data_IF_323940539283
#
_entry.id   IF_323940539283
#
_cell.length_a   1.000
_cell.length_b   1.000
_cell.length_c   1.000
_cell.angle_alpha   90.00
_cell.angle_beta   90.00
_cell.angle_gamma   90.00
#
_symmetry.space_group_name_H-M   'P 1'
#
loop_
_entity.id
_entity.type
_entity.pdbx_description
1 polymer ?
#
# COMPACT_ATOMS: atom_id res chain seq x y z
N UNK A 1 31.29 22.06 -24.96
CA UNK A 1 31.21 21.66 -25.76
C UNK A 1 33.10 20.80 -24.63
N UNK A 2 32.71 19.34 -25.28
CA UNK A 2 34.05 17.98 -24.81
C UNK A 2 33.97 17.93 -23.52
N UNK A 3 33.31 16.22 -23.25
CA UNK A 3 33.86 15.41 -22.31
C UNK A 3 32.90 14.58 -22.51
N UNK A 4 33.08 13.35 -23.69
CA UNK A 4 34.14 12.00 -23.46
C UNK A 4 33.94 11.97 -22.02
N UNK A 5 33.36 10.00 -22.03
CA UNK A 5 33.83 8.86 -22.51
C UNK A 5 32.97 7.77 -21.71
N UNK A 6 31.88 7.16 -22.87
CA UNK A 6 31.89 6.09 -23.05
C UNK A 6 32.65 4.95 -22.49
N UNK A 7 32.12 4.09 -21.78
CA UNK A 7 32.56 3.01 -21.34
C UNK A 7 31.43 1.82 -20.97
N UNK A 8 31.14 1.44 -21.59
CA UNK A 8 30.29 -0.01 -21.31
C UNK A 8 31.25 -1.04 -21.07
N UNK A 9 30.79 -1.79 -19.68
CA UNK A 9 31.77 -3.03 -19.26
C UNK A 9 30.86 -4.17 -18.82
N UNK A 10 30.39 -4.88 -19.85
CA UNK A 10 29.66 -6.16 -19.58
C UNK A 10 30.06 -7.00 -18.30
N UNK A 11 29.85 -7.71 -17.79
CA UNK A 11 30.31 -8.71 -17.14
C UNK A 11 28.94 -10.07 -16.78
N UNK A 12 28.70 -10.28 -17.80
CA UNK A 12 28.54 -12.15 -17.91
C UNK A 12 29.80 -12.58 -17.69
N UNK A 13 29.38 -13.55 -16.61
CA UNK A 13 29.81 -15.09 -16.30
C UNK A 13 30.07 -15.53 -14.75
N UNK A 14 29.07 -15.84 -14.41
CA UNK A 14 28.50 -17.07 -13.32
C UNK A 14 28.16 -18.21 -14.38
N UNK A 15 29.19 -19.08 -14.76
CA UNK A 15 28.98 -20.20 -14.64
C UNK A 15 28.06 -21.32 -14.77
N UNK A 16 27.25 -21.68 -15.72
CA UNK A 16 26.88 -22.91 -16.26
C UNK A 16 27.41 -24.37 -15.31
N UNK A 17 27.05 -24.91 -14.46
CA UNK A 17 27.15 -26.31 -14.63
C UNK A 17 25.73 -27.31 -14.19
N UNK A 18 26.11 -27.56 -15.68
CA UNK A 18 25.16 -28.68 -16.11
C UNK A 18 25.75 -29.94 -15.94
N UNK A 19 25.41 -31.18 -15.16
CA UNK A 19 25.07 -32.32 -14.66
C UNK A 19 24.07 -33.41 -15.06
N UNK A 20 24.62 -34.25 -16.05
CA UNK A 20 23.38 -34.86 -16.88
C UNK A 20 22.95 -36.16 -16.19
N UNK A 21 21.36 -36.18 -16.77
CA UNK A 21 20.71 -37.42 -17.11
C UNK A 21 21.02 -38.83 -16.42
N UNK A 22 20.15 -39.19 -15.10
CA UNK A 22 19.65 -40.35 -15.02
C UNK A 22 18.27 -40.81 -15.54
N UNK A 23 18.18 -41.72 -16.33
CA UNK A 23 16.80 -42.49 -16.58
C UNK A 23 15.94 -42.92 -16.09
N UNK A 24 13.97 -42.76 -16.09
CA UNK A 24 13.19 -44.52 -16.00
C UNK A 24 13.17 -44.56 -15.04
N UNK A 25 11.41 -44.21 -13.94
CA UNK A 25 11.08 -44.70 -13.13
C UNK A 25 9.87 -44.20 -12.63
N UNK A 26 8.91 -45.51 -13.90
CA UNK A 26 7.51 -45.83 -13.64
C UNK A 26 6.31 -44.60 -12.95
N UNK A 27 5.24 -44.54 -12.94
CA UNK A 27 4.08 -44.06 -12.67
C UNK A 27 3.48 -44.93 -11.85
N UNK A 28 3.44 -44.36 -10.59
CA UNK A 28 2.00 -45.38 -10.17
C UNK A 28 1.48 -44.52 -8.95
N UNK A 29 0.19 -43.84 -9.61
CA UNK A 29 -0.87 -43.19 -8.75
C UNK A 29 -0.97 -43.29 -7.33
N UNK A 30 -0.64 -42.64 -6.26
CA UNK A 30 -1.06 -42.94 -4.94
C UNK A 30 -1.69 -41.42 -4.25
N UNK A 31 -2.63 -41.87 -3.68
CA UNK A 31 -3.66 -40.37 -3.60
C UNK A 31 -3.31 -39.18 -3.19
N UNK A 32 -3.67 -37.78 -3.83
CA UNK A 32 -4.14 -36.66 -3.32
C UNK A 32 -3.29 -36.08 -2.21
N UNK A 33 -2.11 -35.78 -2.63
CA UNK A 33 -1.21 -34.14 -2.21
C UNK A 33 -1.75 -33.54 -3.21
N UNK A 34 -2.63 -32.23 -2.01
CA UNK A 34 -3.34 -31.31 -2.73
C UNK A 34 -1.36 -30.50 -2.79
N UNK A 35 -1.33 -30.25 -4.12
CA UNK A 35 0.06 -28.74 -3.60
C UNK A 35 -0.93 -27.79 -3.29
N UNK A 36 -0.67 -27.25 -1.60
CA UNK A 36 -0.81 -26.22 -1.19
C UNK A 36 -0.23 -25.17 -2.28
N UNK A 37 -0.49 -24.94 -3.16
CA UNK A 37 -0.05 -23.58 -3.99
C UNK A 37 -0.71 -22.74 -2.96
N UNK A 38 -0.35 -21.85 -1.89
CA UNK A 38 -0.80 -21.24 -1.28
C UNK A 38 0.69 -19.90 -2.18
N UNK A 39 0.21 -19.29 -3.07
CA UNK A 39 1.05 -18.08 -3.58
C UNK A 39 0.61 -17.06 -2.64
N UNK A 40 0.78 -17.13 -0.99
CA UNK A 40 1.17 -16.18 -0.53
C UNK A 40 2.48 -15.69 -1.08
N UNK A 41 2.82 -15.00 -1.94
CA UNK A 41 3.70 -14.09 -2.55
C UNK A 41 2.59 -12.68 -2.19
N UNK A 42 3.51 -12.21 -1.23
CA UNK A 42 2.99 -10.61 -1.04
C UNK A 42 4.41 -10.31 -2.24
N UNK A 43 3.37 -10.51 -3.16
CA UNK A 43 3.83 -9.37 -4.44
C UNK A 43 3.52 -8.17 -3.97
N UNK A 44 4.45 -7.15 -3.54
CA UNK A 44 5.00 -5.99 -3.39
C UNK A 44 4.72 -5.22 -4.57
N UNK A 45 2.99 -5.10 -4.74
CA UNK A 45 2.43 -4.01 -5.86
C UNK A 45 2.64 -2.96 -5.41
N UNK A 46 3.43 -2.13 -6.28
CA UNK A 46 4.10 -0.57 -5.77
C UNK A 46 2.69 0.09 -5.26
N UNK A 47 2.83 0.85 -4.33
CA UNK A 47 1.83 1.26 -3.01
C UNK A 47 0.93 2.12 -4.49
N UNK A 48 -0.14 2.02 -4.48
CA UNK A 48 -1.52 2.52 -4.74
C UNK A 48 -1.38 3.86 -4.63
N UNK A 49 -1.42 4.80 -5.17
CA UNK A 49 -1.66 6.06 -5.15
C UNK A 49 -3.04 6.41 -4.56
N UNK A 50 -3.51 7.07 -3.54
CA UNK A 50 -4.83 7.75 -3.30
C UNK A 50 -5.66 8.42 -4.59
N UNK A 51 -6.84 7.91 -5.03
CA UNK A 51 -8.13 8.58 -6.18
C UNK A 51 -8.28 9.83 -5.43
N UNK A 52 -7.83 11.07 -5.57
CA UNK A 52 -8.99 12.32 -5.15
C UNK A 52 -10.34 12.61 -6.09
N UNK A 53 -10.76 11.77 -7.20
CA UNK A 53 -11.97 11.67 -7.74
C UNK A 53 -13.37 10.93 -6.75
N UNK A 54 -12.27 10.03 -5.71
CA UNK A 54 -13.14 9.57 -4.63
C UNK A 54 -13.82 10.06 -3.48
N UNK A 55 -13.10 11.73 -3.32
CA UNK A 55 -13.66 12.88 -2.24
C UNK A 55 -14.83 13.21 -2.77
N UNK A 56 -15.61 12.98 -3.80
CA UNK A 56 -17.29 13.31 -3.94
C UNK A 56 -18.32 12.20 -3.31
N UNK A 57 -17.53 11.22 -3.21
CA UNK A 57 -18.05 9.95 -2.39
C UNK A 57 -17.83 9.58 -1.56
N UNK A 58 -17.03 10.30 -0.84
CA UNK A 58 -16.52 9.76 0.89
C UNK A 58 -16.67 11.45 1.75
N UNK A 59 -17.41 10.50 2.95
CA UNK A 59 -17.65 10.95 4.23
C UNK A 59 -17.26 10.88 5.21
N UNK A 60 -16.83 11.86 6.34
CA UNK A 60 -15.87 11.38 7.58
C UNK A 60 -16.85 10.14 8.28
N UNK A 61 -16.80 9.23 9.11
CA UNK A 61 -17.35 8.13 9.76
C UNK A 61 -18.10 8.66 11.16
N UNK A 62 -17.42 9.96 11.15
CA UNK A 62 -17.83 10.70 12.88
C UNK A 62 -19.15 11.50 12.56
N UNK A 63 -18.75 12.67 11.71
CA UNK A 63 -19.43 13.90 11.51
C UNK A 63 -20.17 13.80 10.43
N UNK A 64 -20.12 12.89 9.34
CA UNK A 64 -20.76 12.54 7.90
C UNK A 64 -20.75 13.98 6.25
N UNK A 65 -19.46 14.74 6.97
CA UNK A 65 -19.07 15.68 6.29
C UNK A 65 -18.22 15.44 5.66
N UNK A 66 -18.04 16.30 4.15
CA UNK A 66 -17.05 15.93 3.14
C UNK A 66 -15.42 16.34 3.98
N UNK A 67 -14.29 15.30 3.52
CA UNK A 67 -13.22 15.53 3.75
C UNK A 67 -12.22 16.12 2.86
N UNK A 68 -11.66 16.84 3.00
CA UNK A 68 -10.04 17.16 2.31
C UNK A 68 -8.97 16.48 1.81
N UNK A 69 -8.27 16.05 1.08
CA UNK A 69 -7.33 14.78 0.75
C UNK A 69 -6.16 16.55 1.01
N UNK A 70 -5.19 15.53 1.85
CA UNK A 70 -3.81 16.50 1.62
C UNK A 70 -2.68 15.26 1.16
N UNK A 71 -1.93 15.88 -0.06
CA UNK A 71 -1.25 15.24 -0.59
C UNK A 71 -0.11 15.18 -0.04
N UNK A 72 0.61 15.98 0.70
CA UNK A 72 1.80 15.90 1.58
C UNK A 72 2.08 14.87 2.20
N UNK A 73 0.78 15.16 3.08
CA UNK A 73 1.17 13.68 4.69
C UNK A 73 0.01 12.43 4.03
N UNK A 74 -0.64 12.76 2.79
CA UNK A 74 -1.32 11.13 2.51
C UNK A 74 -2.35 10.83 3.68
N UNK A 75 -2.70 12.17 3.79
CA UNK A 75 -4.58 12.20 4.98
C UNK A 75 -5.69 12.53 4.48
N UNK A 76 -6.84 12.16 4.81
CA UNK A 76 -8.05 12.96 4.78
C UNK A 76 -8.45 13.61 6.09
N UNK A 77 -8.47 14.91 5.80
CA UNK A 77 -8.77 15.93 7.10
C UNK A 77 -10.12 15.99 6.90
N UNK A 78 -10.57 16.39 8.76
CA UNK A 78 -11.95 16.64 8.58
C UNK A 78 -11.74 17.87 9.41
N UNK A 79 -12.22 18.97 8.82
CA UNK A 79 -11.76 20.64 9.42
C UNK A 79 -12.24 20.67 10.85
N UNK A 80 -13.55 20.33 10.76
CA UNK A 80 -14.49 20.81 11.92
C UNK A 80 -14.46 19.98 12.72
N UNK A 81 -13.67 19.16 13.14
CA UNK A 81 -13.46 18.09 14.14
C UNK A 81 -11.66 18.20 14.44
N UNK A 82 -10.97 19.00 13.76
CA UNK A 82 -9.89 18.49 14.04
C UNK A 82 -8.71 17.44 13.77
N UNK A 83 -9.36 16.07 12.84
CA UNK A 83 -8.71 14.93 13.04
C UNK A 83 -8.24 14.71 11.65
N UNK A 84 -7.45 14.23 11.26
CA UNK A 84 -6.70 12.99 10.27
C UNK A 84 -6.61 11.98 10.04
N UNK A 85 -7.29 10.76 8.79
CA UNK A 85 -7.48 9.95 9.10
C UNK A 85 -6.17 9.68 7.72
N UNK A 86 -5.40 8.24 8.04
CA UNK A 86 -4.07 8.06 7.38
C UNK A 86 -4.33 7.43 6.17
N UNK A 87 -4.05 7.57 5.00
CA UNK A 87 -3.89 6.61 3.95
C UNK A 87 -2.61 5.82 3.77
N UNK A 88 -3.23 4.17 3.94
CA UNK A 88 -2.22 3.15 3.42
C UNK A 88 -1.95 2.34 2.46
N UNK A 89 -1.07 2.56 1.66
CA UNK A 89 -1.42 1.34 0.42
C UNK A 89 -2.49 2.02 -0.40
N UNK A 90 -2.96 3.33 -0.62
CA UNK A 90 -4.14 3.47 -1.20
C UNK A 90 -5.18 3.48 -0.71
N UNK A 91 -5.11 3.15 0.23
CA UNK A 91 -6.85 2.47 1.52
C UNK A 91 -6.93 3.46 2.33
N UNK A 92 -8.46 4.42 2.84
CA UNK A 92 -8.18 5.23 3.39
C UNK A 92 -8.56 4.63 4.86
N UNK A 93 -7.13 4.55 6.45
CA UNK A 93 -7.62 4.28 7.61
C UNK A 93 -9.15 5.07 8.60
N UNK A 94 -10.42 4.62 7.80
CA UNK A 94 -11.39 5.42 8.76
C UNK A 94 -11.73 4.79 10.05
N UNK A 95 -10.92 4.27 10.85
CA UNK A 95 -11.22 4.09 12.25
C UNK A 95 -10.75 4.93 12.89
N UNK A 96 -11.86 5.28 13.60
CA UNK A 96 -11.90 7.05 14.92
C UNK A 96 -10.93 7.01 16.02
N UNK A 97 -9.97 5.82 15.92
CA UNK A 97 -8.74 5.33 16.88
C UNK A 97 -7.57 5.60 16.35
N UNK A 98 -7.43 5.42 14.72
CA UNK A 98 -6.60 5.63 14.24
C UNK A 98 -6.64 7.10 13.39
N UNK A 99 -7.73 7.61 13.54
CA UNK A 99 -7.29 8.80 12.96
C UNK A 99 -6.41 9.84 14.46
N UNK A 100 -5.69 11.14 13.96
CA UNK A 100 -5.34 12.03 14.63
C UNK A 100 -5.45 12.99 14.76
N UNK A 101 -5.40 13.53 15.57
CA UNK A 101 -5.23 15.57 16.20
C UNK A 101 -5.04 16.11 15.17
N UNK A 102 -5.06 17.11 14.03
CA UNK A 102 -4.51 17.87 13.50
C UNK A 102 -5.15 19.27 14.29
N UNK A 103 -4.01 19.69 14.59
CA UNK A 103 -3.99 21.08 15.64
C UNK A 103 -4.61 22.38 15.76
N UNK A 104 -5.49 22.34 14.40
CA UNK A 104 -5.91 23.37 14.07
C UNK A 104 -7.67 23.63 14.69
N UNK A 105 -8.56 23.23 15.34
CA UNK A 105 -9.72 23.27 15.75
C UNK A 105 -10.21 23.11 17.40
N UNK A 106 -9.57 24.12 18.37
CA UNK A 106 -9.99 24.36 19.51
C UNK A 106 -11.33 24.78 19.76
N UNK A 107 -12.47 24.09 19.76
CA UNK A 107 -13.80 24.46 19.87
C UNK A 107 -14.54 23.08 19.33
N UNK A 108 -15.28 22.21 20.08
CA UNK A 108 -16.20 22.96 20.64
C UNK A 108 -16.45 21.65 22.35
N UNK A 109 -16.13 22.26 23.44
CA UNK A 109 -16.60 21.60 24.62
C UNK A 109 -17.18 22.40 25.05
N UNK A 110 -17.52 23.46 24.98
CA UNK A 110 -18.91 24.40 26.35
C UNK A 110 -19.89 24.41 25.28
N UNK A 111 -20.62 23.55 25.02
CA UNK A 111 -22.19 23.73 24.68
C UNK A 111 -22.58 22.45 25.54
N UNK A 112 -22.78 22.32 27.28
CA UNK A 112 -23.39 21.40 27.80
C UNK A 112 -23.18 21.70 29.17
N UNK A 113 -23.12 23.22 29.44
CA UNK A 113 -23.59 23.88 31.01
C UNK A 113 -24.50 24.66 30.99
N UNK A 114 -25.68 24.73 30.40
CA UNK A 114 -26.92 25.89 30.91
C UNK A 114 -28.37 25.02 31.00
#
# INVERSE_FOLDING_TARGET
MLSRACSRLASVLWRASASPAVVAGRCLHTAGSRPSADPGEKAEEPPRAFDPALLEFLVCPLSKKPLRYEASTNELINEELGIAYPIIDGIPNMIPQAARTTHENKKQEEVKQH
#
